data_IF_939326222591
#
_entry.id   IF_939326222591
#
_cell.length_a   1.000
_cell.length_b   1.000
_cell.length_c   1.000
_cell.angle_alpha   90.00
_cell.angle_beta   90.00
_cell.angle_gamma   90.00
#
_symmetry.space_group_name_H-M   'P 1'
#
loop_
_entity.id
_entity.type
_entity.pdbx_description
1 polymer ?
#
# COMPACT_ATOMS: atom_id res chain seq x y z
N UNK A 1 8.18 -19.61 23.55
CA UNK A 1 8.02 -19.28 21.65
C UNK A 1 9.59 -18.20 21.90
N UNK A 2 10.11 -18.61 20.88
CA UNK A 2 11.57 -17.90 20.51
C UNK A 2 11.09 -16.40 20.65
N UNK A 3 12.10 -15.35 21.19
CA UNK A 3 12.14 -13.82 21.16
C UNK A 3 11.83 -13.27 20.11
N UNK A 4 13.12 -13.75 19.03
CA UNK A 4 12.92 -13.47 17.28
C UNK A 4 11.63 -13.64 16.84
N UNK A 5 11.04 -15.02 17.13
CA UNK A 5 8.94 -14.93 16.05
C UNK A 5 8.46 -14.02 17.09
N UNK A 6 9.02 -13.81 18.31
CA UNK A 6 7.47 -12.79 18.73
C UNK A 6 8.07 -11.46 18.03
N UNK A 7 9.53 -11.06 18.10
CA UNK A 7 9.48 -9.48 17.35
C UNK A 7 9.26 -9.67 15.92
N UNK A 8 9.27 -10.49 15.43
CA UNK A 8 8.74 -10.77 13.59
C UNK A 8 7.31 -10.57 13.67
N UNK A 9 6.63 -11.67 14.86
CA UNK A 9 5.13 -11.39 14.82
C UNK A 9 4.42 -9.87 15.11
N UNK A 10 5.35 -9.31 16.38
CA UNK A 10 5.35 -8.01 16.94
C UNK A 10 5.08 -6.88 15.39
N UNK A 11 6.44 -7.13 14.47
CA UNK A 11 7.04 -6.12 13.40
C UNK A 11 6.28 -6.25 12.74
N UNK A 12 5.33 -7.68 12.31
CA UNK A 12 4.52 -8.16 10.88
C UNK A 12 2.75 -7.47 11.44
N UNK A 13 2.80 -6.71 12.87
CA UNK A 13 1.39 -6.20 13.05
C UNK A 13 1.45 -5.36 12.55
N UNK A 14 0.14 -4.92 12.16
CA UNK A 14 -0.42 -3.85 11.48
C UNK A 14 -1.05 -2.72 12.93
N UNK A 15 -0.04 -1.67 13.20
CA UNK A 15 -0.53 -1.24 14.38
C UNK A 15 -2.06 0.38 14.23
N UNK A 16 -2.92 -0.33 14.67
CA UNK A 16 -4.17 0.09 14.31
C UNK A 16 -5.30 -0.14 15.37
N UNK A 17 -4.35 0.15 16.72
CA UNK A 17 -5.80 0.40 18.32
C UNK A 17 -6.45 1.83 17.88
N UNK A 18 -7.34 2.16 18.01
CA UNK A 18 -8.16 3.32 18.10
C UNK A 18 -7.79 3.85 18.99
N UNK A 19 -7.33 3.71 20.18
CA UNK A 19 -6.88 4.60 21.23
C UNK A 19 -5.52 5.26 20.63
N UNK A 20 -5.43 7.00 20.74
CA UNK A 20 -3.95 6.96 20.49
C UNK A 20 -3.30 6.49 20.96
N UNK A 21 -2.92 6.87 22.29
CA UNK A 21 -1.78 6.16 23.66
C UNK A 21 -1.39 4.98 23.61
N UNK A 22 -2.57 3.79 23.21
CA UNK A 22 -2.05 2.34 22.48
C UNK A 22 -1.77 1.66 21.23
N UNK A 23 -2.08 3.16 20.27
CA UNK A 23 -1.53 2.37 18.55
C UNK A 23 -0.18 2.98 18.53
N UNK A 24 0.62 1.96 18.15
CA UNK A 24 1.79 1.85 17.74
C UNK A 24 1.84 3.01 16.16
N UNK A 25 3.10 3.80 16.01
CA UNK A 25 2.99 4.32 14.65
C UNK A 25 3.39 2.95 13.52
N UNK A 26 2.35 3.96 12.32
CA UNK A 26 2.52 3.22 11.00
C UNK A 26 3.82 2.60 10.72
N UNK A 27 4.53 1.13 11.16
CA UNK A 27 5.82 1.07 11.29
C UNK A 27 6.35 0.80 9.70
N UNK A 28 7.28 0.07 9.44
CA UNK A 28 7.86 -0.24 8.37
C UNK A 28 6.72 -1.52 7.83
N UNK A 29 6.31 -1.60 6.55
CA UNK A 29 5.39 -2.05 6.41
C UNK A 29 5.69 -3.29 5.48
N UNK A 30 7.14 -3.24 5.04
CA UNK A 30 7.73 -5.14 4.66
C UNK A 30 7.12 -5.71 5.44
N UNK A 31 7.67 -6.14 6.44
CA UNK A 31 7.13 -6.91 7.43
C UNK A 31 5.97 -7.68 7.28
N UNK A 32 4.62 -6.47 7.02
CA UNK A 32 3.54 -7.01 7.24
C UNK A 32 3.26 -7.65 5.48
N UNK A 33 3.77 -6.92 4.68
CA UNK A 33 3.98 -7.39 2.91
C UNK A 33 4.31 -8.68 3.29
N UNK A 34 5.55 -9.04 3.34
CA UNK A 34 5.89 -10.39 3.31
C UNK A 34 4.85 -11.49 4.14
N UNK A 35 4.15 -10.80 5.06
CA UNK A 35 3.16 -11.61 6.10
C UNK A 35 2.19 -11.77 4.92
N UNK A 36 1.37 -10.79 4.19
CA UNK A 36 0.39 -11.35 3.49
C UNK A 36 0.97 -12.18 2.42
N UNK A 37 1.97 -11.95 1.69
CA UNK A 37 2.35 -13.16 0.70
C UNK A 37 2.33 -14.26 1.26
N UNK A 38 2.97 -14.75 2.27
CA UNK A 38 2.36 -15.76 3.03
C UNK A 38 0.95 -16.25 3.20
N UNK A 39 0.78 -15.56 3.89
CA UNK A 39 -0.82 -16.18 4.02
C UNK A 39 -1.58 -16.38 2.47
N UNK A 40 -1.49 -15.64 1.57
CA UNK A 40 -2.06 -15.51 0.07
C UNK A 40 -1.15 -17.00 -0.07
N UNK A 41 -0.14 -17.54 -0.26
CA UNK A 41 0.24 -18.34 -0.68
C UNK A 41 -0.55 -19.74 -0.29
N UNK A 42 -0.50 -19.50 1.58
CA UNK A 42 -0.75 -20.70 2.27
C UNK A 42 -2.70 -21.11 1.84
N UNK A 43 -3.88 -19.46 1.71
CA UNK A 43 -4.80 -19.95 1.68
C UNK A 43 -5.16 -20.35 0.50
N UNK A 44 -4.28 -20.12 -0.75
CA UNK A 44 -4.31 -20.74 -2.26
C UNK A 44 -4.46 -21.76 -2.39
N UNK A 45 -3.08 -22.50 -1.28
CA UNK A 45 -3.20 -24.31 -1.32
C UNK A 45 -4.02 -25.13 -0.56
N UNK A 46 -4.57 -24.09 0.42
CA UNK A 46 -6.26 -24.39 1.32
C UNK A 46 -7.38 -24.47 0.29
N UNK A 47 -7.06 -23.78 -0.77
CA UNK A 47 -8.47 -23.76 -1.44
C UNK A 47 -9.29 -22.79 -0.82
N UNK A 48 -8.86 -21.64 -0.46
CA UNK A 48 -9.72 -21.14 0.83
C UNK A 48 -10.25 -19.72 -0.47
N UNK A 49 -10.91 -19.69 -1.21
CA UNK A 49 -10.97 -18.57 -1.74
C UNK A 49 -11.57 -17.27 -1.73
N UNK A 50 -12.36 -17.26 -0.61
CA UNK A 50 -12.93 -16.05 0.58
C UNK A 50 -11.93 -14.74 1.33
N UNK A 51 -11.24 -15.98 1.80
CA UNK A 51 -9.58 -15.02 2.22
C UNK A 51 -8.56 -15.12 1.78
N UNK A 52 -8.38 -15.48 0.67
CA UNK A 52 -7.35 -14.99 -0.56
C UNK A 52 -7.97 -13.73 -1.29
N UNK A 53 -9.36 -13.60 -1.21
CA UNK A 53 -9.33 -12.44 -1.97
C UNK A 53 -9.89 -11.06 -1.22
N UNK A 54 -10.33 -11.73 0.32
CA UNK A 54 -10.03 -10.51 1.05
C UNK A 54 -8.58 -9.99 1.66
N UNK A 55 -7.61 -11.38 1.73
CA UNK A 55 -5.93 -10.55 1.76
C UNK A 55 -5.45 -9.79 0.62
N UNK A 56 -5.94 -10.06 -0.84
CA UNK A 56 -5.73 -9.43 -1.80
C UNK A 56 -6.48 -7.75 -1.56
N UNK A 57 -7.62 -7.94 -1.34
CA UNK A 57 -8.07 -6.32 -0.67
C UNK A 57 -7.28 -5.42 0.08
N UNK A 58 -6.98 -6.35 1.33
CA UNK A 58 -6.20 -5.63 2.34
C UNK A 58 -4.88 -4.92 1.89
N UNK A 59 -4.12 -6.28 1.22
CA UNK A 59 -2.99 -5.97 0.89
C UNK A 59 -2.91 -5.07 -0.53
N UNK A 60 -4.01 -4.91 -1.21
CA UNK A 60 -4.15 -3.46 -2.11
C UNK A 60 -4.54 -2.13 -1.51
N UNK A 61 -5.07 -2.31 -0.63
CA UNK A 61 -5.25 -0.63 0.55
C UNK A 61 -4.31 -0.05 1.20
N UNK A 62 -3.02 -0.55 1.62
CA UNK A 62 -1.66 -0.22 1.23
C UNK A 62 -0.62 0.09 0.47
N UNK A 63 -0.61 -0.42 -0.69
CA UNK A 63 0.17 -0.31 -1.82
C UNK A 63 0.80 0.79 -1.86
N UNK A 64 -0.75 2.12 -1.96
CA UNK A 64 -0.02 3.28 -2.51
C UNK A 64 1.14 4.07 -0.88
N UNK A 65 0.64 3.74 0.28
CA UNK A 65 1.81 3.85 1.15
C UNK A 65 2.66 2.99 1.48
N UNK A 66 3.21 1.88 0.87
CA UNK A 66 3.94 0.89 0.51
C UNK A 66 5.32 2.14 -0.45
N UNK A 67 4.41 2.58 -1.26
CA UNK A 67 5.55 3.16 -2.41
C UNK A 67 5.68 4.85 -2.10
N UNK A 68 5.06 5.25 -0.91
CA UNK A 68 6.01 6.57 -0.32
C UNK A 68 7.16 5.84 0.45
N UNK A 69 7.10 4.80 1.33
CA UNK A 69 7.37 4.25 2.39
C UNK A 69 9.58 4.70 2.20
N UNK A 70 10.30 4.40 0.96
CA UNK A 70 11.54 4.75 0.61
C UNK A 70 11.69 6.62 0.91
N UNK A 71 10.35 6.95 1.09
CA UNK A 71 10.67 8.90 0.87
C UNK A 71 10.46 9.65 2.25
N UNK A 72 9.07 8.86 2.59
CA UNK A 72 8.41 9.24 4.31
C UNK A 72 9.02 8.55 4.96
N UNK A 73 9.61 7.41 4.87
CA UNK A 73 9.74 6.52 5.90
C UNK A 73 8.71 5.15 6.40
N UNK A 74 7.68 5.91 7.45
CA UNK A 74 6.67 4.93 8.11
C UNK A 74 5.70 5.27 6.89
N UNK A 75 5.63 5.03 5.97
CA UNK A 75 4.68 5.25 5.14
C UNK A 75 3.45 6.03 4.81
N UNK A 76 3.66 7.34 5.51
CA UNK A 76 2.84 8.21 5.38
C UNK A 76 1.94 8.31 6.32
N UNK A 77 2.21 7.45 7.58
CA UNK A 77 1.66 7.46 8.71
C UNK A 77 0.84 9.14 9.31
N UNK A 78 -0.11 9.14 9.36
CA UNK A 78 -0.87 10.34 9.78
C UNK A 78 -0.58 10.88 10.93
N UNK A 79 -0.11 10.38 11.99
CA UNK A 79 0.19 10.97 12.93
C UNK A 79 1.81 11.32 12.63
N UNK A 80 2.44 10.65 12.31
CA UNK A 80 3.94 11.63 11.88
C UNK A 80 4.17 12.26 10.38
N UNK A 81 3.14 12.00 9.69
CA UNK A 81 3.22 12.85 8.29
C UNK A 81 3.42 14.52 8.68
N UNK A 82 2.31 15.51 8.92
CA UNK A 82 2.92 16.40 9.45
C UNK A 82 4.05 17.22 9.88
N UNK A 83 4.95 15.90 10.58
CA UNK A 83 5.97 16.47 11.20
C UNK A 83 7.08 16.39 9.94
N UNK A 84 6.64 15.54 8.94
CA UNK A 84 7.75 15.20 7.47
C UNK A 84 7.32 16.28 6.47
N UNK A 85 5.75 16.43 5.97
CA UNK A 85 5.16 17.37 4.87
C UNK A 85 4.71 18.95 5.68
N UNK A 86 4.90 19.08 6.41
CA UNK A 86 4.90 20.34 7.12
C UNK A 86 2.82 20.41 7.44
N UNK A 87 3.26 21.98 8.38
CA UNK A 87 1.59 22.00 8.89
C UNK A 87 0.45 21.97 7.62
N UNK A 88 0.84 22.15 6.68
CA UNK A 88 -0.10 22.33 5.59
C UNK A 88 -0.93 20.91 5.15
N UNK A 89 -0.56 19.78 5.97
CA UNK A 89 -1.41 18.74 5.64
C UNK A 89 -2.26 18.15 6.75
N UNK A 90 -1.68 18.80 8.26
CA UNK A 90 -1.71 18.47 9.91
C UNK A 90 -2.73 19.36 10.43
N UNK A 91 -2.69 20.94 9.76
CA UNK A 91 -3.75 21.60 10.79
C UNK A 91 -5.08 21.97 10.71
N UNK A 92 -5.52 22.83 11.14
CA UNK A 92 -7.32 23.57 10.49
C UNK A 92 -7.47 23.18 9.00
N UNK A 93 -6.91 22.97 7.95
CA UNK A 93 -6.80 23.09 6.91
C UNK A 93 -6.85 24.23 5.68
N UNK A 94 -5.95 25.29 7.05
CA UNK A 94 -5.99 26.16 6.07
C UNK A 94 -4.33 26.11 5.06
N UNK A 95 -3.88 25.30 5.42
CA UNK A 95 -2.22 25.43 4.65
C UNK A 95 -2.15 25.22 3.14
N UNK A 96 -2.83 23.87 2.97
CA UNK A 96 -2.32 23.83 1.49
C UNK A 96 -3.71 24.62 0.50
N UNK A 97 -3.17 24.83 -0.68
CA UNK A 97 -4.23 25.59 -1.51
C UNK A 97 -4.93 25.27 -2.99
N UNK A 98 -4.64 24.04 -2.36
CA UNK A 98 -5.05 22.40 -3.79
C UNK A 98 -6.33 22.34 -3.39
N UNK A 99 -7.02 22.66 -3.86
CA UNK A 99 -8.55 22.54 -4.55
C UNK A 99 -9.40 20.99 -4.81
N UNK A 100 -8.33 19.95 -4.99
CA UNK A 100 -8.66 19.02 -5.74
C UNK A 100 -9.64 18.08 -4.82
N UNK A 101 -10.81 16.98 -4.75
CA UNK A 101 -11.26 16.14 -4.12
C UNK A 101 -10.16 15.18 -3.36
N UNK A 102 -9.59 14.93 -4.26
CA UNK A 102 -8.30 14.17 -3.63
C UNK A 102 -7.59 14.61 -2.65
N UNK A 103 -7.20 16.08 -2.66
CA UNK A 103 -6.28 17.04 -1.34
C UNK A 103 -7.23 16.93 -0.56
N UNK A 104 -8.69 17.60 -0.46
CA UNK A 104 -9.84 17.86 0.40
C UNK A 104 -9.78 16.34 1.41
N UNK A 105 -9.58 14.89 0.52
CA UNK A 105 -10.00 13.70 0.87
C UNK A 105 -8.49 13.31 1.98
N UNK A 106 -7.15 13.95 1.44
CA UNK A 106 -6.32 13.72 2.41
C UNK A 106 -6.14 14.26 3.47
N UNK A 107 -5.91 15.81 3.47
CA UNK A 107 -6.67 16.78 4.74
C UNK A 107 -7.39 16.06 5.32
N UNK A 108 -9.05 15.71 5.08
CA UNK A 108 -9.26 15.08 5.91
C UNK A 108 -9.51 13.57 6.81
N UNK A 109 -8.36 12.74 6.06
CA UNK A 109 -8.18 11.93 6.36
C UNK A 109 -7.09 11.86 7.54
N UNK A 110 -6.07 12.91 7.60
CA UNK A 110 -4.97 13.81 8.18
C UNK A 110 -5.95 14.19 9.60
N UNK A 111 -6.53 15.26 9.62
CA UNK A 111 -7.19 15.88 10.57
C UNK A 111 -8.19 14.16 11.46
N UNK A 112 -8.82 13.81 10.97
CA UNK A 112 -9.55 12.35 11.66
C UNK A 112 -8.33 11.64 11.94
N UNK A 113 -7.10 11.05 12.08
CA UNK A 113 -6.60 10.43 11.85
C UNK A 113 -5.54 11.09 13.68
N UNK A 114 -5.66 12.21 13.79
CA UNK A 114 -4.97 13.03 14.49
C UNK A 114 -5.88 13.42 15.71
N UNK A 115 -7.19 13.47 15.44
CA UNK A 115 -8.35 13.69 16.88
C UNK A 115 -8.07 12.45 17.71
N UNK A 116 -9.29 12.25 18.38
CA UNK A 116 -9.59 11.19 19.34
C UNK A 116 -10.10 9.90 18.54
N UNK A 117 -10.07 9.43 19.54
CA UNK A 117 -10.50 7.52 18.91
C UNK A 117 -11.71 7.71 18.14
N UNK A 118 -12.66 8.51 18.07
CA UNK A 118 -13.42 8.48 17.31
C UNK A 118 -12.72 8.36 15.51
N UNK A 119 -12.18 9.83 15.80
CA UNK A 119 -11.15 10.17 14.20
C UNK A 119 -10.69 9.24 14.10
N UNK A 120 -9.73 8.45 14.92
CA UNK A 120 -8.92 7.37 14.28
C UNK A 120 -9.94 5.97 13.56
N UNK A 121 -10.27 5.99 14.18
CA UNK A 121 -11.40 5.12 13.80
C UNK A 121 -12.33 5.13 12.16
N UNK A 122 -13.15 6.29 12.14
CA UNK A 122 -13.13 6.63 11.07
C UNK A 122 -11.98 7.18 9.97
N UNK A 123 -10.98 7.18 10.04
CA UNK A 123 -9.32 7.40 9.42
C UNK A 123 -9.38 6.22 9.01
N UNK A 124 -9.19 4.65 9.70
CA UNK A 124 -9.13 3.51 9.23
C UNK A 124 -10.31 3.16 8.64
N UNK A 125 -11.24 3.57 8.98
CA UNK A 125 -12.46 2.99 7.78
C UNK A 125 -13.03 3.84 6.48
N UNK A 126 -11.97 4.82 6.22
CA UNK A 126 -12.67 5.58 5.08
C UNK A 126 -11.62 6.44 4.34
N UNK A 127 -10.38 6.40 4.98
CA UNK A 127 -9.52 7.56 4.35
C UNK A 127 -8.20 6.71 4.13
N UNK A 128 -7.34 5.77 5.00
CA UNK A 128 -6.41 5.33 4.85
C UNK A 128 -6.07 5.00 3.77
N UNK A 129 -6.66 4.21 2.75
CA UNK A 129 -6.17 3.79 1.15
C UNK A 129 -5.98 4.89 0.51
N UNK A 130 -6.63 6.35 1.19
CA UNK A 130 -6.38 7.27 -0.16
C UNK A 130 -5.70 8.36 0.54
N UNK A 131 -4.52 8.12 1.42
CA UNK A 131 -3.67 8.79 2.16
C UNK A 131 -2.72 8.90 0.62
N UNK A 132 -1.79 7.68 0.46
CA UNK A 132 -0.57 7.42 -0.26
C UNK A 132 -1.25 8.22 -1.79
N UNK A 133 -2.29 7.98 -2.08
CA UNK A 133 -2.76 8.61 -3.74
C UNK A 133 -2.92 10.35 -3.68
N UNK A 134 -3.25 10.85 -2.59
CA UNK A 134 -3.27 12.13 -2.84
C UNK A 134 -2.12 12.95 -2.51
N UNK A 135 -1.10 12.28 -1.25
CA UNK A 135 -0.19 12.50 -1.84
C UNK A 135 1.12 12.40 -3.32
N UNK A 136 0.60 11.54 -4.06
CA UNK A 136 1.13 11.07 -5.42
C UNK A 136 1.02 12.43 -6.55
N UNK A 137 -0.37 12.44 -6.39
CA UNK A 137 -0.57 13.71 -7.13
C UNK A 137 -0.50 15.07 -6.54
N UNK A 138 -0.13 15.24 -5.03
CA UNK A 138 0.77 16.31 -5.07
C UNK A 138 2.20 16.61 -5.28
N UNK A 139 2.88 15.71 -5.64
CA UNK A 139 4.15 14.41 -5.94
C UNK A 139 4.05 15.26 -7.33
N UNK A 140 3.38 15.09 -8.02
CA UNK A 140 3.20 14.84 -10.02
C UNK A 140 3.03 16.18 -10.34
N UNK A 141 2.34 17.29 -9.53
CA UNK A 141 1.49 18.39 -9.56
C UNK A 141 3.06 19.46 -9.53
N UNK A 142 3.91 19.02 -8.78
CA UNK A 142 5.22 19.93 -8.29
C UNK A 142 6.17 19.32 -9.38
N UNK A 143 6.49 18.18 -9.71
CA UNK A 143 7.52 17.44 -10.64
C UNK A 143 6.90 18.08 -12.51
N UNK A 144 5.46 18.62 -12.72
CA UNK A 144 5.16 19.17 -13.72
C UNK A 144 6.21 20.75 -13.66
N UNK A 145 5.53 21.01 -12.71
CA UNK A 145 6.53 22.69 -12.91
C UNK A 145 7.81 22.34 -12.53
N UNK A 146 8.51 21.95 -11.98
CA UNK A 146 9.77 21.70 -12.12
C UNK A 146 10.73 21.67 -13.50
N UNK A 147 10.19 20.55 -14.06
CA UNK A 147 9.72 20.10 -15.99
C UNK A 147 9.62 21.10 -16.72
N UNK A 148 9.11 22.42 -16.17
CA UNK A 148 8.09 23.53 -16.85
C UNK A 148 7.25 23.41 -17.54
N UNK A 149 6.77 22.31 -17.39
CA UNK A 149 5.29 21.96 -18.02
C UNK A 149 4.29 22.25 -17.30
N UNK A 150 3.21 22.73 -17.87
CA UNK A 150 2.09 23.25 -16.75
C UNK A 150 0.87 21.93 -16.45
N UNK A 151 0.84 21.89 -15.25
CA UNK A 151 0.05 20.37 -15.04
C UNK A 151 -1.45 20.36 -15.42
N UNK A 152 -1.76 19.27 -15.94
CA UNK A 152 -2.79 19.26 -16.32
C UNK A 152 -3.93 19.47 -15.44
N UNK A 153 -3.88 19.72 -14.23
CA UNK A 153 -4.97 19.54 -13.28
C UNK A 153 -4.89 20.75 -12.91
N UNK A 154 -4.65 21.95 -13.57
CA UNK A 154 -5.06 23.42 -13.29
C UNK A 154 -4.71 24.30 -12.04
N UNK A 155 -4.08 23.84 -11.35
CA UNK A 155 -3.59 24.03 -10.25
C UNK A 155 -2.29 24.28 -9.75
N UNK A 156 -1.62 25.15 -9.87
CA UNK A 156 -0.39 25.66 -9.93
C UNK A 156 -0.15 26.08 -8.10
N UNK A 157 0.58 24.86 -6.87
CA UNK A 157 0.89 25.33 -6.03
C UNK A 157 1.79 26.39 -5.83
N UNK A 158 1.47 27.42 -5.62
CA UNK A 158 2.16 29.05 -5.30
C UNK A 158 3.65 28.78 -3.78
N UNK A 159 3.60 27.72 -3.20
CA UNK A 159 4.23 27.57 -2.26
C UNK A 159 4.45 25.88 -1.85
N UNK A 160 5.43 25.14 -2.88
CA UNK A 160 4.97 24.14 -2.77
C UNK A 160 6.05 23.56 -1.08
N UNK A 161 5.27 21.98 -0.79
CA UNK A 161 5.88 21.44 0.48
C UNK A 161 7.46 20.94 0.37
N UNK A 162 7.86 21.66 0.93
CA UNK A 162 9.38 21.10 1.14
C UNK A 162 9.89 19.34 1.01
N UNK A 163 9.17 18.50 1.23
CA UNK A 163 9.70 16.97 1.17
C UNK A 163 9.42 16.81 -0.43
N UNK A 164 8.41 17.64 -1.25
CA UNK A 164 8.50 17.30 -2.78
C UNK A 164 9.57 17.98 -3.41
N UNK A 165 9.84 19.05 -2.59
CA UNK A 165 11.02 19.86 -3.69
C UNK A 165 12.75 19.06 -2.50
N UNK A 166 12.69 18.32 -2.33
CA UNK A 166 13.74 17.50 -1.83
C UNK A 166 14.35 16.47 -2.59
N UNK A 167 13.28 16.08 -3.47
CA UNK A 167 13.25 14.91 -4.37
C UNK A 167 13.64 15.52 -6.04
N UNK A 168 14.54 14.54 -6.95
CA UNK A 168 14.58 14.70 -8.27
C UNK A 168 13.48 14.49 -9.06
N UNK A 169 13.28 15.42 -10.35
CA UNK A 169 12.27 15.30 -10.89
C UNK A 169 12.17 13.54 -10.94
N UNK A 170 13.07 12.50 -11.41
CA UNK A 170 13.43 11.20 -11.55
C UNK A 170 13.18 10.29 -10.65
N UNK A 171 13.37 10.90 -9.13
CA UNK A 171 12.52 10.30 -7.76
C UNK A 171 11.45 10.74 -7.56
N UNK A 172 10.71 11.87 -8.03
CA UNK A 172 9.21 12.17 -8.27
C UNK A 172 8.67 11.33 -9.41
N UNK A 173 8.92 11.28 -10.48
CA UNK A 173 8.62 10.65 -11.54
C UNK A 173 8.47 9.28 -11.13
N UNK A 174 9.68 8.83 -10.62
CA UNK A 174 9.34 7.09 -9.93
C UNK A 174 8.56 7.02 -9.28
N UNK A 175 8.45 7.42 -8.63
CA UNK A 175 7.32 7.49 -7.08
C UNK A 175 5.90 7.29 -7.55
N UNK A 176 5.48 8.34 -8.18
CA UNK A 176 3.92 8.77 -9.12
C UNK A 176 3.94 7.20 -9.92
N UNK A 177 4.79 6.96 -10.67
CA UNK A 177 4.51 5.86 -11.39
C UNK A 177 4.28 4.80 -10.44
N UNK A 178 4.81 4.23 -9.39
CA UNK A 178 4.61 2.86 -8.56
C UNK A 178 3.07 3.18 -7.97
N UNK A 179 2.95 4.71 -7.36
CA UNK A 179 1.77 5.32 -6.85
C UNK A 179 0.73 4.66 -8.19
N UNK A 180 0.73 5.20 -9.10
CA UNK A 180 -0.16 4.53 -10.32
C UNK A 180 -0.44 3.07 -10.37
N UNK A 181 0.88 2.37 -10.61
CA UNK A 181 0.82 0.51 -10.11
C UNK A 181 -0.21 0.42 -9.05
N UNK A 182 -0.03 1.13 -7.67
CA UNK A 182 -0.80 0.68 -6.65
C UNK A 182 -1.91 0.33 -6.68
N UNK A 183 -2.90 1.86 -7.17
CA UNK A 183 -4.15 1.88 -7.79
C UNK A 183 -4.33 1.25 -9.26
N UNK A 184 -3.89 0.99 -10.00
CA UNK A 184 -4.44 -0.06 -11.05
C UNK A 184 -4.54 -1.33 -10.05
N UNK A 185 -3.90 -1.43 -9.37
CA UNK A 185 -4.23 -3.18 -8.56
C UNK A 185 -5.52 -2.97 -8.02
N UNK A 186 -5.42 -1.97 -6.98
CA UNK A 186 -6.22 -1.61 -5.87
C UNK A 186 -8.00 -1.19 -6.61
N UNK A 187 -8.04 -0.82 -7.64
CA UNK A 187 -8.91 -0.88 -8.80
C UNK A 187 -9.30 -2.11 -9.56
N UNK A 188 -8.88 -2.87 -9.34
CA UNK A 188 -8.46 -4.33 -10.19
C UNK A 188 -9.93 -5.06 -10.08
N UNK A 189 -10.40 -5.93 -11.03
CA UNK A 189 -11.07 -7.05 -10.79
C UNK A 189 -10.74 -8.29 -9.84
N UNK A 190 -9.62 -8.66 -9.64
CA UNK A 190 -9.32 -8.98 -8.12
C UNK A 190 -9.67 -8.59 -7.03
N UNK A 191 -9.49 -7.25 -7.05
CA UNK A 191 -9.88 -7.01 -5.58
C UNK A 191 -11.15 -6.37 -5.29
N UNK A 192 -11.98 -6.27 -6.40
CA UNK A 192 -12.97 -5.81 -6.62
C UNK A 192 -13.56 -7.86 -6.56
N UNK A 193 -13.79 -8.86 -6.32
CA UNK A 193 -14.12 -9.78 -5.86
C UNK A 193 -14.53 -9.88 -5.11
N UNK A 194 -14.03 -8.54 -3.28
CA UNK A 194 -14.55 -9.23 -2.38
C UNK A 194 -15.83 -8.44 -2.12
N UNK A 195 -16.04 -7.79 -3.02
CA UNK A 195 -17.96 -7.20 -3.63
C UNK A 195 -18.68 -8.23 -3.35
N UNK A 196 -18.47 -9.31 -4.35
CA UNK A 196 -19.12 -10.16 -4.12
C UNK A 196 -19.19 -11.57 -3.46
N UNK A 197 -18.04 -11.69 -2.41
CA UNK A 197 -17.80 -12.38 -1.28
C UNK A 197 -19.01 -12.61 -0.12
N UNK A 198 -19.37 -13.27 0.56
CA UNK A 198 -20.03 -13.18 1.45
C UNK A 198 -20.01 -12.05 2.68
N UNK A 199 -18.83 -11.51 2.82
CA UNK A 199 -18.39 -10.55 3.69
C UNK A 199 -18.46 -9.07 3.34
N UNK A 200 -18.94 -9.17 1.73
CA UNK A 200 -19.46 -7.82 0.99
C UNK A 200 -21.10 -8.00 0.94
N UNK A 201 -21.64 -7.15 -0.16
CA UNK A 201 -23.01 -6.60 -0.04
C UNK A 201 -23.82 -7.90 -1.29
N UNK A 202 -22.99 -9.19 -1.90
CA UNK A 202 -23.29 -9.88 -2.12
C UNK A 202 -23.15 -11.57 -2.67
N UNK A 203 -24.00 -12.48 -2.31
CA UNK A 203 -23.90 -13.96 -1.30
C UNK A 203 -23.17 -14.81 -2.53
N UNK A 204 -22.19 -14.76 -2.67
CA UNK A 204 -21.15 -15.57 -3.08
C UNK A 204 -20.21 -15.58 -3.09
N UNK A 205 -19.49 -16.97 -3.67
CA UNK A 205 -17.84 -17.43 -3.37
C UNK A 205 -17.64 -17.38 -4.37
N UNK A 206 -16.09 -16.11 -4.69
CA UNK A 206 -15.33 -16.59 -5.63
C UNK A 206 -14.66 -18.24 -5.84
N UNK A 207 -15.08 -18.89 -7.10
CA UNK A 207 -14.15 -19.78 -6.91
C UNK A 207 -12.29 -19.60 -7.18
N UNK A 208 -11.66 -20.56 -7.19
CA UNK A 208 -10.19 -20.76 -7.75
C UNK A 208 -10.03 -20.03 -9.33
N UNK A 209 -10.61 -20.39 -10.20
CA UNK A 209 -10.79 -20.00 -11.64
C UNK A 209 -11.21 -18.82 -11.70
N UNK A 210 -12.02 -17.63 -10.93
CA UNK A 210 -12.99 -16.80 -11.18
C UNK A 210 -11.75 -15.76 -10.46
N UNK A 211 -10.66 -16.34 -10.04
CA UNK A 211 -9.78 -15.35 -8.72
C UNK A 211 -8.57 -15.28 -9.99
N UNK A 212 -8.22 -16.58 -10.47
CA UNK A 212 -7.25 -17.31 -11.51
C UNK A 212 -6.64 -16.10 -12.60
N UNK A 213 -8.36 -15.62 -13.24
CA UNK A 213 -8.88 -15.06 -14.36
C UNK A 213 -8.92 -13.86 -14.07
N UNK A 214 -9.05 -13.00 -13.22
CA UNK A 214 -9.06 -12.23 -12.35
C UNK A 214 -7.67 -11.42 -11.80
N UNK A 215 -7.06 -12.31 -11.69
CA UNK A 215 -5.51 -12.14 -11.65
C UNK A 215 -4.46 -12.15 -12.74
N UNK A 216 -5.16 -13.05 -14.07
CA UNK A 216 -4.63 -12.80 -15.26
C UNK A 216 -4.77 -11.09 -15.65
N UNK A 217 -6.22 -10.68 -16.07
CA UNK A 217 -6.47 -9.58 -16.69
C UNK A 217 -6.11 -8.37 -15.51
N UNK A 218 -6.02 -8.50 -14.50
CA UNK A 218 -5.03 -7.55 -13.50
C UNK A 218 -3.20 -7.33 -14.28
N UNK A 219 -3.06 -8.91 -13.70
CA UNK A 219 -1.27 -8.64 -14.21
C UNK A 219 -1.32 -8.43 -15.69
N UNK A 220 -2.09 -8.47 -16.92
CA UNK A 220 -1.95 -8.02 -18.15
C UNK A 220 -2.21 -6.07 -17.88
N UNK A 221 -2.88 -5.93 -17.48
CA UNK A 221 -3.36 -4.28 -16.92
C UNK A 221 -1.87 -3.36 -16.66
N UNK A 222 -1.45 -4.11 -15.52
CA UNK A 222 -0.36 -3.84 -14.62
C UNK A 222 1.07 -4.09 -15.76
N UNK A 223 1.14 -4.73 -16.83
CA UNK A 223 2.06 -5.10 -17.48
C UNK A 223 1.93 -3.87 -19.15
N UNK A 224 1.08 -3.20 -18.87
CA UNK A 224 0.66 -2.09 -20.21
C UNK A 224 1.67 -1.67 -20.10
N UNK A 225 2.02 -1.05 -21.68
CA UNK A 225 2.46 0.32 -22.07
C UNK A 225 1.88 1.38 -21.83
N UNK A 226 2.46 2.47 -21.27
CA UNK A 226 2.21 3.52 -20.57
C UNK A 226 2.64 4.90 -21.75
N UNK A 227 1.61 5.69 -22.12
CA UNK A 227 1.75 6.03 -23.44
C UNK A 227 3.44 7.49 -22.80
N UNK A 228 3.78 7.55 -22.05
CA UNK A 228 5.39 8.34 -21.18
C UNK A 228 6.08 7.15 -20.86
N UNK A 229 5.58 6.11 -21.26
CA UNK A 229 6.80 5.06 -20.68
C UNK A 229 7.24 4.67 -19.61
N UNK A 230 6.88 5.49 -18.62
CA UNK A 230 6.94 5.22 -17.12
C UNK A 230 6.76 4.43 -16.45
N UNK A 231 6.21 2.88 -16.77
CA UNK A 231 5.87 1.47 -16.44
C UNK A 231 6.81 0.75 -16.11
N UNK A 232 7.12 0.83 -14.56
CA UNK A 232 8.07 0.39 -13.83
C UNK A 232 8.39 -1.31 -13.97
N UNK A 233 7.07 -1.60 -14.20
CA UNK A 233 6.60 -3.16 -14.27
C UNK A 233 7.62 -3.76 -15.80
N UNK A 234 8.10 -3.42 -16.51
CA UNK A 234 8.17 -3.45 -18.19
C UNK A 234 9.72 -2.77 -18.07
N UNK A 235 10.44 -2.00 -16.97
CA UNK A 235 11.95 -1.83 -16.86
C UNK A 235 12.58 -2.98 -15.99
N UNK A 236 13.40 -3.34 -16.56
CA UNK A 236 14.39 -4.47 -16.19
C UNK A 236 15.48 -3.75 -14.84
N UNK A 237 15.56 -2.67 -14.95
CA UNK A 237 16.28 -1.77 -14.46
C UNK A 237 15.38 -1.12 -12.66
N UNK A 238 14.66 -1.24 -12.71
CA UNK A 238 13.42 -0.43 -11.78
C UNK A 238 13.75 -1.53 -10.19
N UNK A 239 13.91 -1.07 -9.46
CA UNK A 239 14.22 -1.19 -8.01
C UNK A 239 13.20 -2.23 -7.35
N UNK A 240 13.31 -3.58 -7.52
CA UNK A 240 12.74 -4.86 -7.04
C UNK A 240 11.89 -5.60 -7.92
N UNK A 241 12.53 -5.12 -9.03
CA UNK A 241 12.20 -5.72 -10.65
C UNK A 241 13.00 -7.72 -10.61
N UNK A 242 14.26 -7.69 -10.02
CA UNK A 242 14.57 -8.87 -9.94
C UNK A 242 14.10 -10.29 -9.08
N UNK A 243 12.68 -9.73 -8.49
CA UNK A 243 11.71 -10.71 -7.81
C UNK A 243 10.95 -11.54 -8.78
N UNK A 244 11.86 -12.93 -8.48
CA UNK A 244 11.39 -13.91 -9.70
C UNK A 244 9.23 -13.74 -10.11
N UNK A 245 8.88 -13.76 -11.31
CA UNK A 245 7.80 -13.28 -11.67
C UNK A 245 6.44 -15.07 -10.58
N UNK A 246 7.67 -16.03 -11.31
CA UNK A 246 6.99 -17.62 -10.98
C UNK A 246 7.10 -17.59 -9.61
N UNK A 247 7.33 -16.87 -8.86
CA UNK A 247 7.32 -16.95 -7.48
C UNK A 247 6.10 -17.13 -6.53
N UNK A 248 5.11 -17.66 -5.74
CA UNK A 248 4.13 -17.27 -4.92
C UNK A 248 2.72 -17.87 -5.78
N UNK A 249 1.52 -18.59 -4.92
CA UNK A 249 0.43 -18.73 -5.87
C UNK A 249 -0.15 -17.87 -6.75
N UNK A 250 -0.09 -16.86 -6.65
CA UNK A 250 -0.48 -15.66 -7.71
C UNK A 250 1.11 -15.15 -8.43
N UNK A 251 1.33 -15.87 -9.36
CA UNK A 251 2.10 -15.43 -10.08
C UNK A 251 2.55 -13.87 -10.36
N UNK A 252 3.94 -13.34 -10.13
CA UNK A 252 3.85 -11.93 -10.46
C UNK A 252 3.55 -11.08 -9.48
N UNK A 253 3.04 -11.40 -8.04
CA UNK A 253 2.42 -10.95 -7.38
C UNK A 253 3.22 -9.85 -6.31
N UNK A 254 4.54 -10.52 -5.85
CA UNK A 254 5.63 -10.71 -4.81
C UNK A 254 6.35 -9.23 -5.89
N UNK A 255 6.56 -9.59 -7.33
CA UNK A 255 7.35 -8.29 -8.40
C UNK A 255 6.78 -7.48 -8.13
N UNK A 256 5.55 -7.07 -8.54
CA UNK A 256 4.59 -6.38 -8.40
C UNK A 256 4.41 -5.38 -7.04
N UNK A 257 4.31 -6.19 -5.93
CA UNK A 257 4.73 -5.34 -4.31
C UNK A 257 6.22 -4.88 -4.41
N UNK A 258 6.95 -5.88 -4.75
CA UNK A 258 8.98 -5.69 -5.02
C UNK A 258 9.04 -4.22 -5.56
N UNK A 259 8.33 -3.99 -6.61
CA UNK A 259 8.65 -2.52 -7.12
C UNK A 259 7.67 -1.37 -7.05
N UNK A 260 6.66 -1.86 -6.25
CA UNK A 260 6.15 -0.29 -5.75
C UNK A 260 6.97 -0.37 -4.45
N UNK A 261 7.08 -0.76 -3.64
CA UNK A 261 8.10 -0.75 -2.71
C UNK A 261 9.58 -0.16 -2.70
N UNK A 262 9.97 -0.08 -4.21
CA UNK A 262 11.77 0.19 -4.55
C UNK A 262 12.61 -0.84 -3.82
N UNK A 263 11.83 -2.30 -3.56
CA UNK A 263 12.90 -3.03 -3.05
C UNK A 263 12.05 -4.73 -3.09
N UNK A 264 13.69 -5.47 -3.26
CA UNK A 264 12.61 -7.19 -3.10
C UNK A 264 11.87 -6.99 -1.73
N UNK A 265 10.34 -7.73 -2.03
CA UNK A 265 9.93 -8.23 -0.96
C UNK A 265 9.42 -9.57 -1.14
N UNK A 266 9.10 -11.03 -0.71
CA UNK A 266 9.19 -11.85 -1.00
C UNK A 266 8.32 -12.29 0.30
N UNK A 267 7.40 -13.56 0.00
CA UNK A 267 6.54 -14.23 0.81
C UNK A 267 7.50 -14.50 2.11
N UNK A 268 7.21 -14.30 3.52
CA UNK A 268 7.58 -14.65 4.70
C UNK A 268 7.93 -15.81 4.92
N UNK A 269 8.07 -16.53 5.98
CA UNK A 269 8.14 -17.77 6.68
C UNK A 269 7.75 -17.96 8.08
N UNK A 270 6.81 -16.70 8.20
CA UNK A 270 6.82 -16.51 10.13
C UNK A 270 5.35 -17.18 10.16
N UNK A 271 4.58 -17.68 9.86
CA UNK A 271 3.27 -18.56 10.27
C UNK A 271 3.64 -20.18 9.86
N UNK A 272 4.51 -20.24 9.01
CA UNK A 272 5.51 -21.46 9.17
C UNK A 272 6.25 -21.76 10.23
N UNK A 273 7.11 -20.82 10.63
CA UNK A 273 7.80 -21.29 11.50
C UNK A 273 7.34 -21.08 12.95
N UNK A 274 6.17 -20.66 13.58
CA UNK A 274 5.35 -20.42 14.22
C UNK A 274 4.61 -21.97 14.47
N UNK A 275 4.06 -22.19 13.29
CA UNK A 275 3.69 -23.90 13.37
C UNK A 275 4.99 -24.88 14.05
N UNK A 276 5.85 -24.60 13.08
CA UNK A 276 7.71 -25.66 13.52
C UNK A 276 7.43 -25.90 14.91
N UNK A 277 7.34 -24.57 15.34
CA UNK A 277 7.40 -24.36 17.10
C UNK A 277 6.76 -24.75 18.04
N UNK A 278 5.22 -24.54 17.29
CA UNK A 278 4.31 -24.70 18.03
C UNK A 278 3.94 -26.64 17.88
N UNK A 279 4.39 -27.17 17.07
CA UNK A 279 4.18 -29.01 17.17
C UNK A 279 5.52 -29.47 17.86
N UNK A 280 6.52 -28.87 18.03
CA UNK A 280 8.01 -28.84 18.28
C UNK A 280 7.53 -28.83 20.39
N UNK A 281 6.84 -27.85 20.47
CA UNK A 281 6.31 -28.03 21.64
C UNK A 281 5.67 -28.80 22.49
N UNK A 282 4.43 -29.27 21.39
CA UNK A 282 3.54 -30.07 21.82
C UNK A 282 3.88 -31.90 21.99
N UNK A 283 4.91 -31.75 20.91
CA UNK A 283 5.95 -33.22 21.27
C UNK A 283 6.88 -33.03 22.12
N UNK A 284 6.86 -32.20 23.15
CA UNK A 284 7.78 -32.46 24.46
C UNK A 284 6.84 -32.15 26.02
N UNK A 285 5.89 -32.50 25.29
CA UNK A 285 4.68 -32.70 26.74
C UNK A 285 4.31 -34.17 26.30
#
# INVERSE_FOLDING_TARGET
MPADLRSRLVDSGFPHHPRAAERGALGDLIPLYELMLEVLDIRMRREEPQQVVVTCHILGEYLAQLAWQPVLGDGGDPLTLPGKVGQKWGGDGQGCAHTSAMNATARRSMHAAQGDEEGYTSYLDKFHSRLGEALGVCAMNHATIDAGERPDVGITCPDPCRWVLAGTWEERRALDARVRLARIFQESGLVALRHHAPVGHFFGVPSGSEIGNAWVMTWNKLNEQWADGSNPMLDPSAPGYDVDASDGALPGLARMVSVIAARPIRAGHLLRDLGVTAIAELKAV
#
